data_IF_956133919673
#
_entry.id   IF_956133919673
#
_cell.length_a   1.000
_cell.length_b   1.000
_cell.length_c   1.000
_cell.angle_alpha   90.00
_cell.angle_beta   90.00
_cell.angle_gamma   90.00
#
_symmetry.space_group_name_H-M   'P 1'
#
loop_
_entity.id
_entity.type
_entity.pdbx_description
1 polymer ?
#
# COMPACT_ATOMS: atom_id res chain seq x y z
N UNK A 1 9.66 -9.06 -8.34
CA UNK A 1 9.79 -10.52 -7.85
C UNK A 1 11.19 -10.73 -7.41
N UNK A 2 11.32 -11.55 -6.11
CA UNK A 2 12.53 -12.10 -5.87
C UNK A 2 12.51 -13.50 -5.55
N UNK A 3 13.59 -14.16 -5.99
CA UNK A 3 13.59 -15.90 -5.70
C UNK A 3 15.14 -15.96 -4.75
N UNK A 4 14.49 -16.75 -3.77
CA UNK A 4 15.62 -17.11 -3.01
C UNK A 4 15.77 -19.39 -3.24
N UNK A 5 17.06 -19.24 -3.27
CA UNK A 5 17.73 -20.52 -3.55
C UNK A 5 18.38 -20.92 -2.63
N UNK A 6 17.28 -21.78 -1.67
CA UNK A 6 17.65 -22.44 -0.03
C UNK A 6 17.75 -24.05 -0.02
N UNK A 7 18.32 -24.45 0.72
CA UNK A 7 18.64 -26.18 0.89
C UNK A 7 18.55 -26.54 2.37
N UNK A 8 17.65 -27.70 2.84
CA UNK A 8 17.70 -28.34 4.11
C UNK A 8 19.00 -28.22 4.74
N UNK A 9 19.34 -27.58 5.86
CA UNK A 9 20.11 -28.34 6.80
C UNK A 9 20.39 -29.86 6.91
N UNK A 10 19.08 -30.55 6.83
CA UNK A 10 19.52 -32.21 7.10
C UNK A 10 20.34 -32.63 5.58
N UNK A 11 20.26 -31.75 4.32
CA UNK A 11 21.10 -32.55 3.21
C UNK A 11 19.45 -32.89 2.56
N UNK A 12 19.38 -32.40 0.94
CA UNK A 12 18.41 -33.00 0.55
C UNK A 12 18.19 -31.58 -1.11
N UNK A 13 17.64 -31.94 -1.82
CA UNK A 13 16.97 -30.91 -3.16
C UNK A 13 17.04 -29.27 -3.22
N UNK A 14 17.39 -28.63 -3.21
CA UNK A 14 17.37 -27.29 -3.16
C UNK A 14 16.36 -26.71 -3.26
N UNK A 15 15.63 -26.11 -3.07
CA UNK A 15 14.21 -25.40 -3.10
C UNK A 15 14.28 -23.98 -3.41
N UNK A 16 12.89 -23.48 -4.06
CA UNK A 16 13.07 -21.80 -4.12
C UNK A 16 11.80 -21.38 -3.54
N UNK A 17 12.23 -20.26 -2.78
CA UNK A 17 11.39 -19.24 -2.04
C UNK A 17 11.08 -18.05 -2.90
N UNK A 18 9.67 -18.12 -3.08
CA UNK A 18 9.32 -16.37 -3.91
C UNK A 18 9.18 -15.21 -2.88
N UNK A 19 9.62 -14.30 -3.03
CA UNK A 19 9.23 -13.40 -2.26
C UNK A 19 8.80 -11.92 -3.29
N UNK A 20 8.15 -11.47 -2.39
CA UNK A 20 7.17 -9.82 -3.24
C UNK A 20 8.03 -8.80 -2.54
N UNK A 21 8.20 -8.26 -3.77
CA UNK A 21 8.95 -6.45 -3.21
C UNK A 21 8.78 -5.95 -1.67
N UNK A 22 7.43 -6.15 -1.12
CA UNK A 22 6.87 -5.75 0.21
C UNK A 22 8.27 -6.50 1.30
N UNK A 23 8.62 -8.23 0.93
CA UNK A 23 9.09 -9.12 1.74
C UNK A 23 10.96 -8.42 1.60
N UNK A 24 11.36 -7.80 1.08
CA UNK A 24 12.56 -7.28 0.84
C UNK A 24 12.29 -5.97 1.60
N UNK A 25 13.10 -5.91 2.69
CA UNK A 25 13.33 -4.77 3.56
C UNK A 25 15.00 -3.88 3.23
N UNK A 26 15.28 -4.32 2.93
CA UNK A 26 16.56 -3.95 2.58
C UNK A 26 17.83 -4.64 1.87
N UNK A 27 18.32 -4.34 1.37
CA UNK A 27 20.33 -4.10 1.02
C UNK A 27 21.17 -3.57 0.71
N UNK A 28 22.30 -4.43 1.17
CA UNK A 28 23.54 -3.76 0.91
C UNK A 28 24.35 -3.95 -0.22
N UNK A 29 24.84 -3.36 -1.21
CA UNK A 29 25.92 -3.79 -2.09
C UNK A 29 27.37 -2.57 -2.38
N UNK A 30 28.20 -3.54 -2.10
CA UNK A 30 29.77 -3.26 -2.43
C UNK A 30 29.93 -3.27 -3.69
N UNK A 31 31.03 -2.30 -4.33
CA UNK A 31 31.79 -2.43 -5.60
C UNK A 31 32.76 -2.98 -5.58
N UNK A 32 32.80 -4.25 -6.42
CA UNK A 32 34.53 -5.00 -6.44
C UNK A 32 35.03 -5.13 -7.87
N UNK A 33 35.84 -4.86 -8.12
CA UNK A 33 36.35 -4.85 -9.59
C UNK A 33 35.34 -4.28 -10.57
N UNK A 34 34.83 -3.37 -9.90
CA UNK A 34 33.69 -2.36 -11.25
C UNK A 34 32.59 -2.96 -11.58
N UNK A 35 32.37 -4.22 -10.82
CA UNK A 35 31.28 -4.87 -10.41
C UNK A 35 30.09 -4.35 -8.97
N UNK A 36 29.13 -4.37 -8.97
CA UNK A 36 28.17 -4.22 -7.89
C UNK A 36 28.01 -5.27 -7.45
N UNK A 37 28.25 -5.91 -6.11
CA UNK A 37 28.30 -7.06 -5.62
C UNK A 37 27.29 -6.52 -4.56
N UNK A 38 26.03 -7.52 -4.04
CA UNK A 38 25.72 -7.75 -3.30
C UNK A 38 26.07 -8.66 -1.86
N UNK A 39 26.14 -7.74 -0.94
CA UNK A 39 26.89 -7.88 0.43
C UNK A 39 26.02 -7.90 1.79
N UNK A 40 25.00 -7.62 1.63
CA UNK A 40 23.84 -7.76 2.60
C UNK A 40 22.56 -7.56 1.71
N UNK A 41 21.49 -8.62 2.24
CA UNK A 41 19.91 -9.25 2.32
C UNK A 41 19.33 -9.20 3.13
N UNK A 42 17.94 -8.08 3.81
CA UNK A 42 17.34 -8.69 4.53
C UNK A 42 15.88 -8.98 4.20
N UNK A 43 15.02 -10.02 4.55
CA UNK A 43 14.27 -10.29 3.92
C UNK A 43 12.82 -10.45 5.32
N UNK A 44 11.65 -9.70 5.49
CA UNK A 44 10.97 -10.47 5.85
C UNK A 44 10.08 -11.96 5.57
N UNK A 45 9.83 -12.31 6.15
CA UNK A 45 9.18 -13.60 6.68
C UNK A 45 7.74 -13.86 7.65
N UNK A 46 7.14 -14.75 6.81
CA UNK A 46 6.09 -15.55 8.23
C UNK A 46 6.02 -16.46 8.12
N UNK A 47 6.01 -17.04 9.20
CA UNK A 47 6.17 -18.69 9.40
C UNK A 47 5.43 -19.26 10.53
N UNK A 48 4.30 -20.27 9.64
CA UNK A 48 2.92 -21.07 10.57
C UNK A 48 3.59 -21.85 11.52
N UNK A 49 3.51 -22.19 13.13
CA UNK A 49 4.47 -23.18 13.66
C UNK A 49 2.99 -23.44 14.34
N UNK A 50 3.34 -24.73 14.81
CA UNK A 50 1.87 -25.87 15.17
C UNK A 50 2.03 -25.21 16.89
N UNK A 51 0.78 -25.11 17.18
CA UNK A 51 0.62 -24.33 18.72
C UNK A 51 -0.51 -25.44 19.50
N UNK A 52 -0.18 -25.97 19.96
CA UNK A 52 -1.16 -27.38 20.67
C UNK A 52 -1.38 -28.32 19.74
N UNK A 53 -2.79 -29.01 20.38
CA UNK A 53 -3.00 -30.15 18.83
C UNK A 53 -3.76 -29.25 17.23
N UNK A 54 -4.34 -28.56 17.71
CA UNK A 54 -5.03 -27.77 16.87
C UNK A 54 -5.15 -26.57 15.86
N UNK A 55 -3.97 -25.58 17.14
CA UNK A 55 -3.87 -23.97 16.91
C UNK A 55 -2.79 -24.19 15.88
N UNK A 56 -2.70 -22.86 15.34
CA UNK A 56 -1.49 -22.80 14.36
C UNK A 56 -1.20 -20.83 15.17
N UNK A 57 0.26 -20.75 15.62
CA UNK A 57 0.51 -19.36 15.35
C UNK A 57 1.35 -18.81 14.28
N UNK A 58 1.27 -17.59 13.75
CA UNK A 58 2.20 -16.92 12.79
C UNK A 58 2.83 -16.30 13.66
N UNK A 59 3.94 -16.48 13.44
CA UNK A 59 5.37 -15.39 13.60
C UNK A 59 6.48 -15.05 12.87
N UNK A 60 6.26 -13.77 13.11
CA UNK A 60 7.05 -12.66 11.94
C UNK A 60 8.74 -12.95 12.11
N UNK A 61 9.14 -13.30 11.19
CA UNK A 61 11.03 -13.32 11.37
C UNK A 61 11.66 -12.60 10.08
N UNK A 62 12.62 -12.03 10.40
CA UNK A 62 13.63 -11.14 9.43
C UNK A 62 14.89 -12.09 9.43
N UNK A 63 15.24 -12.98 8.52
CA UNK A 63 16.09 -12.84 7.58
C UNK A 63 17.14 -12.52 7.19
N UNK A 64 18.43 -12.29 7.43
CA UNK A 64 19.48 -11.41 7.29
C UNK A 64 20.64 -12.20 6.31
N UNK A 65 21.21 -12.09 5.07
CA UNK A 65 21.62 -13.03 4.34
C UNK A 65 23.19 -11.99 4.04
N UNK A 66 24.14 -12.64 4.33
CA UNK A 66 25.64 -12.58 3.46
C UNK A 66 26.12 -13.39 3.29
N UNK A 67 26.92 -13.06 1.83
CA UNK A 67 27.82 -14.02 1.18
C UNK A 67 28.52 -14.85 2.34
N UNK A 68 28.24 -16.51 2.44
CA UNK A 68 28.81 -17.61 3.53
C UNK A 68 27.86 -17.42 4.87
N UNK A 69 27.14 -16.43 5.19
CA UNK A 69 26.34 -16.57 6.67
C UNK A 69 24.69 -16.17 6.11
N UNK A 70 24.12 -16.80 7.16
CA UNK A 70 22.91 -16.07 7.23
C UNK A 70 22.38 -15.90 8.87
N UNK A 71 21.57 -15.31 9.22
CA UNK A 71 21.26 -15.20 10.78
C UNK A 71 19.57 -14.88 10.14
N UNK A 72 18.93 -15.39 11.37
CA UNK A 72 17.40 -15.49 11.38
C UNK A 72 16.87 -14.73 13.15
N UNK A 73 16.35 -13.49 13.05
CA UNK A 73 15.41 -13.01 14.01
C UNK A 73 14.57 -13.33 14.04
N UNK A 74 13.53 -13.89 15.61
CA UNK A 74 12.01 -13.65 15.31
C UNK A 74 11.57 -12.39 16.40
N UNK A 75 10.46 -11.99 15.73
CA UNK A 75 9.44 -11.11 16.73
C UNK A 75 8.63 -11.51 18.12
N UNK A 76 9.61 -10.94 19.10
CA UNK A 76 9.13 -11.62 20.77
C UNK A 76 8.08 -11.18 20.97
N UNK A 77 6.91 -11.51 21.98
CA UNK A 77 5.95 -11.18 22.43
C UNK A 77 5.55 -9.71 22.97
N UNK A 78 7.00 -9.13 23.23
CA UNK A 78 7.51 -7.86 24.18
C UNK A 78 7.19 -6.45 22.55
N UNK A 79 7.69 -7.82 21.80
CA UNK A 79 8.13 -7.13 19.75
C UNK A 79 9.06 -6.81 19.63
N UNK A 80 9.50 -6.92 20.28
CA UNK A 80 11.61 -6.94 19.78
C UNK A 80 11.76 -7.89 18.98
N UNK A 81 13.18 -7.68 18.15
CA UNK A 81 13.60 -9.03 17.63
C UNK A 81 14.82 -9.81 18.11
N UNK A 82 14.70 -11.16 18.49
CA UNK A 82 15.79 -11.46 19.04
C UNK A 82 16.32 -12.54 17.99
N UNK A 83 17.31 -12.40 17.77
CA UNK A 83 18.52 -14.29 16.86
C UNK A 83 17.89 -15.37 17.41
N UNK A 84 16.87 -15.81 17.03
CA UNK A 84 17.11 -17.35 17.10
C UNK A 84 18.05 -18.49 16.32
N UNK A 85 18.44 -18.12 15.33
CA UNK A 85 19.13 -18.82 14.45
C UNK A 85 20.64 -18.06 13.85
N UNK A 86 21.64 -18.54 13.24
CA UNK A 86 22.60 -18.39 12.69
C UNK A 86 23.11 -19.57 11.94
N UNK A 87 23.77 -19.31 10.82
CA UNK A 87 24.33 -20.49 9.82
C UNK A 87 25.49 -19.94 9.36
N UNK A 88 26.22 -20.66 8.78
CA UNK A 88 27.08 -20.75 8.08
C UNK A 88 26.49 -21.50 6.04
N UNK A 89 26.96 -20.80 5.14
CA UNK A 89 27.18 -21.45 3.59
C UNK A 89 28.01 -21.26 3.32
N UNK A 90 27.99 -22.58 2.45
CA UNK A 90 29.23 -22.64 1.37
C UNK A 90 29.35 -21.69 0.80
N UNK A 91 28.50 -21.11 0.26
CA UNK A 91 28.61 -20.23 -1.02
C UNK A 91 28.79 -18.54 -0.18
N UNK A 92 29.89 -17.65 -1.78
CA UNK A 92 30.70 -17.20 -1.60
C UNK A 92 29.59 -15.82 -1.66
N UNK A 93 28.52 -15.63 -2.34
CA UNK A 93 27.29 -15.31 -2.74
C UNK A 93 26.10 -15.40 -2.25
N UNK A 94 25.61 -14.33 -2.26
CA UNK A 94 23.71 -14.62 -1.72
C UNK A 94 22.86 -15.00 -3.04
N UNK A 95 22.55 -16.08 -2.94
CA UNK A 95 21.60 -17.13 -3.72
C UNK A 95 20.45 -16.18 -4.03
N UNK A 96 20.12 -15.55 -4.79
CA UNK A 96 19.13 -14.48 -4.61
C UNK A 96 18.55 -13.98 -5.96
N UNK A 97 18.33 -14.06 -6.54
CA UNK A 97 17.55 -13.36 -8.07
C UNK A 97 16.31 -12.31 -8.16
N UNK A 98 16.61 -11.69 -8.81
CA UNK A 98 15.06 -10.87 -8.82
C UNK A 98 14.58 -10.83 -10.36
N UNK A 99 13.98 -10.78 -10.66
CA UNK A 99 12.57 -10.23 -11.71
C UNK A 99 12.24 -9.23 -11.64
N UNK A 100 12.29 -8.41 -12.89
CA UNK A 100 12.33 -7.14 -12.78
C UNK A 100 10.82 -7.15 -14.06
N UNK A 101 10.30 -6.39 -13.90
CA UNK A 101 9.46 -5.94 -14.76
C UNK A 101 9.73 -4.63 -15.59
N UNK A 102 10.22 -3.49 -15.22
CA UNK A 102 10.92 -2.65 -15.80
C UNK A 102 12.35 -2.13 -15.03
N UNK A 103 13.48 -2.71 -14.77
CA UNK A 103 15.06 -2.41 -14.11
C UNK A 103 14.82 -0.81 -14.03
N UNK A 104 14.94 -0.24 -13.34
CA UNK A 104 15.64 1.38 -12.70
C UNK A 104 17.12 0.80 -12.39
N UNK A 105 17.05 0.30 -11.31
CA UNK A 105 18.56 0.16 -10.69
C UNK A 105 18.56 -1.27 -10.35
N UNK A 106 19.70 -1.56 -8.96
CA UNK A 106 20.08 -2.91 -8.92
C UNK A 106 18.71 -2.63 -7.78
N UNK A 107 18.40 -4.10 -7.64
CA UNK A 107 16.90 -3.97 -6.69
C UNK A 107 15.73 -3.12 -6.63
N UNK A 108 15.92 -2.44 -8.10
CA UNK A 108 14.98 -1.23 -8.14
C UNK A 108 14.29 -1.22 -9.12
N UNK A 109 13.07 -1.67 -9.47
CA UNK A 109 11.99 -1.83 -10.94
C UNK A 109 11.15 -0.65 -10.92
N UNK A 110 10.44 -0.07 -11.81
CA UNK A 110 9.55 0.44 -12.21
C UNK A 110 8.45 -0.11 -11.86
N UNK A 111 6.82 0.50 -11.54
CA UNK A 111 5.76 -0.82 -11.98
C UNK A 111 5.45 -0.39 -13.43
N UNK A 112 4.69 -1.53 -14.02
CA UNK A 112 4.90 -1.31 -15.28
C UNK A 112 3.44 -0.34 -15.33
N UNK A 113 2.02 -0.49 -14.48
CA UNK A 113 1.10 0.49 -14.44
C UNK A 113 1.32 1.73 -13.35
N UNK A 114 2.12 1.89 -13.27
CA UNK A 114 1.95 3.37 -12.57
C UNK A 114 1.70 4.85 -12.87
N UNK A 115 1.70 4.41 -14.21
CA UNK A 115 1.41 5.90 -15.13
C UNK A 115 -0.32 5.93 -15.26
N UNK A 116 -0.75 4.27 -15.42
CA UNK A 116 -2.25 3.87 -15.28
C UNK A 116 -2.93 4.60 -13.65
N UNK A 117 -2.11 4.17 -12.65
CA UNK A 117 -2.20 4.25 -11.65
C UNK A 117 -2.68 6.07 -10.89
N UNK A 118 -2.17 6.43 -11.56
CA UNK A 118 -1.65 8.21 -11.30
C UNK A 118 -3.00 8.40 -11.87
N UNK A 119 -3.26 8.17 -13.32
CA UNK A 119 -4.81 8.38 -14.37
C UNK A 119 -5.58 7.79 -13.70
N UNK A 120 -6.10 7.00 -13.33
CA UNK A 120 -6.72 6.34 -12.09
C UNK A 120 -7.52 7.42 -11.28
N UNK A 121 -5.84 7.58 -10.51
CA UNK A 121 -6.06 8.57 -9.17
C UNK A 121 -6.96 9.81 -9.75
N UNK A 122 -6.34 10.66 -10.94
CA UNK A 122 -6.95 11.92 -11.15
C UNK A 122 -8.19 11.35 -11.95
N UNK A 123 -8.78 10.31 -12.35
CA UNK A 123 -9.93 10.32 -12.57
C UNK A 123 -11.25 10.48 -11.91
N UNK A 124 -10.46 10.01 -10.46
CA UNK A 124 -11.10 9.82 -9.24
C UNK A 124 -11.83 10.91 -8.36
N UNK A 125 -10.41 11.72 -9.07
CA UNK A 125 -10.66 13.03 -8.13
C UNK A 125 -11.73 13.96 -9.21
N UNK A 126 -11.82 14.19 -10.67
CA UNK A 126 -12.33 14.59 -11.66
C UNK A 126 -13.99 14.08 -11.02
N UNK A 127 -14.03 12.89 -11.09
CA UNK A 127 -15.78 12.40 -10.69
C UNK A 127 -16.39 12.53 -9.78
N UNK A 128 -15.29 13.29 -8.57
CA UNK A 128 -15.68 13.29 -7.36
C UNK A 128 -16.30 14.95 -7.10
N UNK A 129 -15.41 15.43 -8.14
CA UNK A 129 -15.98 16.62 -8.25
C UNK A 129 -17.31 17.22 -9.22
N UNK A 130 -17.00 16.21 -10.12
CA UNK A 130 -18.53 16.09 -11.10
C UNK A 130 -19.75 15.94 -9.97
N UNK A 131 -19.70 14.43 -9.60
CA UNK A 131 -20.71 14.30 -8.60
C UNK A 131 -21.12 15.33 -7.92
N UNK A 132 -20.44 15.94 -7.38
CA UNK A 132 -20.23 17.52 -5.99
C UNK A 132 -21.14 18.30 -7.16
N UNK A 133 -20.53 18.83 -8.00
CA UNK A 133 -21.46 19.99 -9.06
C UNK A 133 -22.73 19.75 -9.36
N UNK A 134 -22.83 18.40 -10.08
CA UNK A 134 -23.95 18.02 -9.98
C UNK A 134 -25.06 17.97 -9.03
N UNK A 135 -24.71 17.36 -7.62
CA UNK A 135 -25.48 17.71 -6.22
C UNK A 135 -26.19 19.18 -6.36
N UNK A 136 -25.06 19.61 -6.34
CA UNK A 136 -25.42 21.01 -5.95
C UNK A 136 -26.49 21.71 -7.26
N UNK A 137 -25.96 21.54 -8.25
CA UNK A 137 -26.52 21.88 -9.52
C UNK A 137 -28.31 21.02 -9.78
N UNK A 138 -28.54 20.04 -9.20
CA UNK A 138 -29.79 19.80 -9.21
C UNK A 138 -30.72 19.72 -8.19
N UNK A 139 -29.95 20.68 -7.35
CA UNK A 139 -30.56 21.43 -6.04
C UNK A 139 -31.35 22.92 -6.64
N UNK A 140 -32.36 23.07 -7.13
CA UNK A 140 -32.68 24.08 -7.76
C UNK A 140 -32.84 25.26 -6.44
N UNK A 141 -32.27 26.67 -6.38
CA UNK A 141 -32.62 27.58 -5.80
C UNK A 141 -33.52 28.52 -5.81
N UNK A 142 -34.82 28.14 -4.56
CA UNK A 142 -35.78 29.26 -4.97
C UNK A 142 -35.44 30.23 -4.15
N UNK A 143 -34.95 31.25 -5.12
CA UNK A 143 -35.07 32.66 -4.88
C UNK A 143 -36.31 33.52 -4.89
N UNK A 144 -35.82 34.75 -3.79
CA UNK A 144 -37.53 35.06 -3.63
C UNK A 144 -36.74 37.03 -3.97
N UNK A 145 -37.68 37.68 -4.64
CA UNK A 145 -37.39 39.21 -5.17
C UNK A 145 -38.54 39.94 -4.75
N UNK A 146 -37.95 40.89 -4.26
CA UNK A 146 -39.25 42.49 -3.64
C UNK A 146 -39.30 42.16 -2.54
N UNK A 147 -38.81 41.24 -1.42
CA UNK A 147 -39.01 40.96 0.03
C UNK A 147 -38.38 42.13 0.71
N UNK A 148 -39.29 42.65 2.20
CA UNK A 148 -38.85 43.54 3.13
C UNK A 148 -37.75 43.21 4.02
N UNK A 149 -36.80 44.01 3.72
CA UNK A 149 -35.39 43.61 4.60
C UNK A 149 -35.48 43.25 6.19
N UNK A 150 -36.83 43.16 6.76
CA UNK A 150 -37.65 43.08 7.89
C UNK A 150 -38.36 41.83 7.71
N UNK A 151 -38.52 40.93 7.09
CA UNK A 151 -39.31 40.16 7.01
C UNK A 151 -38.96 39.22 8.12
N UNK A 152 -39.82 38.04 8.49
CA UNK A 152 -39.59 37.26 9.57
C UNK A 152 -39.20 35.76 8.85
N UNK A 153 -38.56 34.84 9.05
CA UNK A 153 -38.07 33.81 8.09
C UNK A 153 -39.01 33.32 7.83
N UNK A 154 -38.84 32.92 6.47
CA UNK A 154 -39.82 32.12 5.35
C UNK A 154 -39.34 30.59 5.04
N UNK A 155 -41.00 30.23 5.83
CA UNK A 155 -40.19 28.58 5.76
C UNK A 155 -41.20 28.07 4.22
N UNK A 156 -39.66 27.45 3.64
CA UNK A 156 -40.58 27.11 2.44
C UNK A 156 -40.04 25.64 2.25
N UNK A 157 -40.98 24.46 2.02
CA UNK A 157 -41.13 23.00 2.06
C UNK A 157 -42.27 22.59 1.37
N UNK A 158 -42.03 21.26 0.67
CA UNK A 158 -43.00 20.53 -0.21
C UNK A 158 -44.45 20.74 -0.08
N UNK A 159 -44.86 20.88 1.48
CA UNK A 159 -46.09 20.96 1.61
C UNK A 159 -46.36 22.27 2.61
N UNK A 160 -45.90 23.68 2.16
CA UNK A 160 -46.25 24.64 2.45
C UNK A 160 -46.62 25.45 1.57
N UNK A 161 -47.80 26.04 1.98
CA UNK A 161 -47.95 27.06 0.44
C UNK A 161 -47.36 28.60 1.39
N UNK A 162 -46.58 29.13 0.52
CA UNK A 162 -46.10 30.16 0.50
C UNK A 162 -46.97 31.28 0.04
N UNK A 163 -47.73 32.32 0.76
CA UNK A 163 -48.16 33.50 0.93
C UNK A 163 -47.20 34.85 0.74
N UNK A 164 -46.62 35.72 -0.84
CA UNK A 164 -45.80 36.22 -0.69
C UNK A 164 -46.85 37.68 -0.61
N UNK A 165 -45.89 38.93 -0.13
CA UNK A 165 -47.05 40.25 -0.32
C UNK A 165 -46.48 40.90 -1.67
N UNK A 166 -47.28 41.57 -1.69
CA UNK A 166 -48.18 42.04 -2.81
C UNK A 166 -46.84 42.92 -3.28
N UNK A 167 -46.21 42.38 -4.82
CA UNK A 167 -45.11 43.21 -5.61
C UNK A 167 -43.72 42.04 -5.43
N UNK A 168 -44.05 40.99 -4.47
CA UNK A 168 -42.74 40.17 -4.42
C UNK A 168 -43.32 39.15 -5.21
N UNK A 169 -41.85 38.46 -6.19
CA UNK A 169 -42.10 37.57 -6.34
C UNK A 169 -41.19 36.26 -6.15
N UNK A 170 -41.04 35.16 -6.71
CA UNK A 170 -40.56 33.90 -6.20
C UNK A 170 -39.81 33.17 -7.24
N UNK A 171 -38.70 32.65 -7.87
CA UNK A 171 -38.96 31.63 -9.02
C UNK A 171 -37.76 31.03 -8.49
N UNK A 172 -37.20 29.78 -8.97
CA UNK A 172 -36.29 28.65 -9.13
C UNK A 172 -34.95 29.52 -10.13
N UNK A 173 -34.20 29.23 -9.38
CA UNK A 173 -32.57 29.14 -10.39
C UNK A 173 -32.23 28.32 -10.17
N UNK A 174 -31.51 27.77 -11.65
CA UNK A 174 -31.79 26.69 -12.38
C UNK A 174 -29.58 26.92 -12.89
#
# INVERSE_FOLDING_TARGET
>A
IGVLVDAPSSGGRPYWIPYTPRDIIGWRTEIENGMRKLTQLRLTERIVKPKGTYGEETIEQIRVLEPGAFQIFQRDKDGDFKQVEEGTTSLDFIPFSIAYSNKVGIYESRPPLEDIAELNIKSYQIQSDYDNQLHISAVPMLAFFGFPAAAEEVSAGPSEALSLPEGSSASYIE
#
